data_IF_302496755144
#
_entry.id   IF_302496755144
#
_cell.length_a   1.000
_cell.length_b   1.000
_cell.length_c   1.000
_cell.angle_alpha   90.00
_cell.angle_beta   90.00
_cell.angle_gamma   90.00
#
_symmetry.space_group_name_H-M   'P 1'
#
loop_
_entity.id
_entity.type
_entity.pdbx_description
1 polymer ?
#
# COMPACT_ATOMS: atom_id res chain seq x y z
N UNK A 1 6.53 0.66 14.90
CA UNK A 1 6.17 0.64 13.46
C UNK A 1 4.62 1.31 13.38
N UNK A 2 5.10 2.42 12.20
CA UNK A 2 3.72 2.96 11.99
C UNK A 2 2.74 1.93 10.68
N UNK A 3 1.57 2.14 10.97
CA UNK A 3 0.83 1.46 9.86
C UNK A 3 1.16 1.74 8.32
N UNK A 4 1.65 2.19 8.11
CA UNK A 4 2.24 3.75 7.11
C UNK A 4 3.75 2.62 6.69
N UNK A 5 4.45 2.55 7.59
CA UNK A 5 5.84 1.70 7.34
C UNK A 5 5.55 0.66 6.74
N UNK A 6 4.52 -0.40 7.61
CA UNK A 6 4.41 -1.55 7.51
C UNK A 6 3.63 -1.93 6.00
N UNK A 7 2.78 -1.09 5.20
CA UNK A 7 2.30 -0.71 3.97
C UNK A 7 3.42 -1.05 3.05
N UNK A 8 4.21 0.14 3.26
CA UNK A 8 5.89 0.55 2.54
C UNK A 8 6.36 -0.80 2.21
N UNK A 9 6.52 -1.56 3.35
CA UNK A 9 7.57 -2.97 3.58
C UNK A 9 6.69 -4.00 3.07
N UNK A 10 5.36 -3.62 3.19
CA UNK A 10 4.69 -5.01 2.68
C UNK A 10 4.32 -4.65 0.63
N UNK A 11 4.60 -3.45 -0.03
CA UNK A 11 4.91 -3.03 -0.92
C UNK A 11 6.50 -3.69 -1.83
N UNK A 12 6.97 -3.96 -0.48
CA UNK A 12 8.37 -3.89 -1.38
C UNK A 12 9.33 -2.90 -1.24
N UNK A 13 9.32 -2.34 -0.27
CA UNK A 13 9.84 -0.94 -0.15
C UNK A 13 9.86 0.05 -0.70
N UNK A 14 10.42 1.39 -0.52
CA UNK A 14 9.51 2.68 -0.99
C UNK A 14 10.51 2.57 -2.53
N UNK A 15 11.51 1.76 -2.78
CA UNK A 15 12.27 1.57 -3.97
C UNK A 15 11.21 0.90 -4.73
N UNK A 16 10.31 0.42 -4.47
CA UNK A 16 9.87 -0.47 -5.50
C UNK A 16 7.98 0.23 -5.79
N UNK A 17 7.88 1.26 -4.82
CA UNK A 17 6.45 2.23 -5.13
C UNK A 17 6.77 2.81 -6.24
N UNK A 18 5.94 3.58 -7.42
CA UNK A 18 5.83 4.71 -8.18
C UNK A 18 5.01 5.43 -7.71
N UNK A 19 3.75 5.01 -7.21
CA UNK A 19 2.63 5.72 -7.02
C UNK A 19 1.96 5.60 -5.43
N UNK A 20 1.34 6.48 -5.16
CA UNK A 20 0.22 5.93 -3.99
C UNK A 20 -0.81 6.72 -3.88
N UNK A 21 -1.95 6.58 -4.09
CA UNK A 21 -3.08 7.92 -3.68
C UNK A 21 -4.29 6.94 -2.94
N UNK A 22 -4.34 7.59 -2.04
CA UNK A 22 -5.97 7.66 -1.14
C UNK A 22 -7.43 8.05 -1.56
N UNK A 23 -8.21 6.80 -1.84
CA UNK A 23 -9.64 6.79 -2.09
C UNK A 23 -10.63 6.97 -0.77
N UNK A 24 -11.61 6.85 -1.12
CA UNK A 24 -12.88 6.73 0.20
C UNK A 24 -12.15 5.51 1.49
N UNK A 25 -11.78 4.33 0.54
CA UNK A 25 -11.50 3.20 1.44
C UNK A 25 -10.34 2.07 1.20
N UNK A 26 -9.78 2.64 0.20
CA UNK A 26 -8.25 1.80 -0.41
C UNK A 26 -7.50 3.15 -0.63
N UNK A 27 -6.06 2.06 -0.38
CA UNK A 27 -4.91 3.00 -1.10
C UNK A 27 -4.61 2.05 -2.14
N UNK A 28 -4.92 2.87 -3.44
CA UNK A 28 -4.27 2.48 -4.77
C UNK A 28 -2.57 3.18 -4.84
N UNK A 29 -1.82 2.05 -4.90
CA UNK A 29 -0.61 1.55 -5.45
C UNK A 29 0.12 0.81 -6.76
N UNK A 30 0.74 1.75 -7.29
CA UNK A 30 1.40 1.26 -8.09
C UNK A 30 2.86 1.19 -7.80
N UNK A 31 3.15 0.16 -8.35
CA UNK A 31 4.58 -1.17 -8.37
C UNK A 31 5.18 -1.27 -8.99
N UNK A 32 6.96 -1.03 -9.00
CA UNK A 32 7.97 -1.78 -10.07
C UNK A 32 7.74 -2.70 -10.35
N UNK A 33 7.58 -3.85 -9.43
CA UNK A 33 8.13 -5.33 -9.12
C UNK A 33 6.74 -6.08 -8.09
N UNK A 34 5.77 -6.39 -8.53
CA UNK A 34 4.85 -7.25 -8.03
C UNK A 34 5.21 -8.35 -7.56
N UNK A 35 6.38 -8.96 -7.90
CA UNK A 35 7.09 -10.05 -6.89
C UNK A 35 7.79 -9.85 -5.92
N UNK A 36 7.99 -8.42 -5.35
CA UNK A 36 8.85 -7.85 -4.06
C UNK A 36 7.41 -8.04 -3.22
N UNK A 37 5.82 -7.92 -3.58
CA UNK A 37 5.10 -7.54 -3.17
C UNK A 37 4.38 -8.46 -1.74
N UNK A 38 4.43 -8.36 -0.60
CA UNK A 38 3.82 -9.63 0.50
C UNK A 38 2.45 -9.09 0.67
N UNK A 39 1.87 -9.79 -0.24
CA UNK A 39 0.58 -9.78 0.41
C UNK A 39 -0.28 -10.46 0.79
N UNK A 40 0.74 -11.33 2.07
CA UNK A 40 0.04 -12.03 3.20
C UNK A 40 0.54 -10.99 4.39
N UNK A 41 1.60 -10.08 4.38
CA UNK A 41 1.67 -8.62 5.34
C UNK A 41 0.33 -7.76 4.78
N UNK A 42 0.32 -7.40 3.62
CA UNK A 42 -0.74 -6.50 3.57
C UNK A 42 -2.26 -6.91 3.94
N UNK A 43 -2.31 -8.23 3.80
CA UNK A 43 -3.73 -8.72 4.10
C UNK A 43 -3.76 -8.52 5.86
N UNK A 44 -2.68 -8.97 6.65
CA UNK A 44 -3.15 -8.99 8.13
C UNK A 44 -3.13 -7.17 8.85
N UNK A 45 -2.64 -6.26 7.45
CA UNK A 45 -2.99 -4.87 7.90
C UNK A 45 -3.98 -4.17 7.19
N UNK A 46 -4.80 -4.87 6.62
CA UNK A 46 -5.94 -4.25 5.86
C UNK A 46 -6.65 -5.20 6.14
N UNK A 47 -8.08 -4.87 4.88
CA UNK A 47 -9.15 -5.67 5.13
C UNK A 47 -9.49 -6.47 3.64
N UNK A 48 -8.56 -6.13 2.88
CA UNK A 48 -8.18 -6.83 1.37
C UNK A 48 -7.25 -6.29 0.56
N UNK A 49 -6.56 -7.11 -0.02
CA UNK A 49 -5.75 -6.82 -1.25
C UNK A 49 -6.10 -7.25 -2.37
N UNK A 50 -6.01 -6.27 -2.99
CA UNK A 50 -6.30 -6.70 -4.82
C UNK A 50 -4.91 -6.55 -5.68
N UNK A 51 -4.50 -7.56 -6.61
CA UNK A 51 -3.16 -6.96 -7.54
C UNK A 51 -3.93 -7.40 -8.80
N UNK A 52 -3.62 -6.73 -9.91
CA UNK A 52 -3.66 -6.05 -11.03
C UNK A 52 -3.39 -5.83 -12.04
N UNK A 53 -1.88 -6.46 -13.08
CA UNK A 53 -0.84 -5.71 -12.83
C UNK A 53 -0.13 -5.04 -11.84
N UNK A 54 0.69 -4.33 -12.69
CA UNK A 54 1.35 -3.33 -11.56
C UNK A 54 1.14 -2.59 -10.33
N UNK A 55 -0.48 -2.56 -10.32
CA UNK A 55 -1.44 -1.92 -9.89
C UNK A 55 -1.90 -2.57 -8.44
N UNK A 56 -1.64 -2.40 -7.02
CA UNK A 56 -1.94 -2.81 -6.02
C UNK A 56 -2.97 -1.93 -4.92
N UNK A 57 -4.19 -2.33 -4.58
CA UNK A 57 -5.37 -1.60 -3.86
C UNK A 57 -5.05 -2.40 -2.78
N UNK A 58 -4.81 -1.60 -1.52
CA UNK A 58 -5.03 -2.03 -0.27
C UNK A 58 -6.30 -1.58 0.52
N UNK A 59 -7.20 -2.66 0.93
CA UNK A 59 -8.57 -1.59 1.43
C UNK A 59 -8.06 -1.62 3.37
N UNK A 60 -8.17 -0.64 3.43
CA UNK A 60 -7.62 -0.30 4.55
C UNK A 60 -8.79 0.83 5.34
N UNK A 61 -9.82 1.19 5.07
CA UNK A 61 -11.28 1.58 5.88
C UNK A 61 -11.23 3.02 5.42
N UNK A 62 -12.00 3.92 6.00
CA UNK A 62 -11.91 5.25 5.50
C UNK A 62 -10.94 5.98 6.03
N UNK A 63 -9.79 5.84 6.54
CA UNK A 63 -8.59 6.44 7.00
C UNK A 63 -7.50 6.12 5.76
N UNK A 64 -8.33 6.11 4.49
CA UNK A 64 -7.06 5.90 3.64
C UNK A 64 -6.58 6.97 2.65
N UNK A 65 -7.26 8.35 2.77
CA UNK A 65 -6.95 9.54 2.84
C UNK A 65 -5.43 9.83 3.69
N UNK A 66 -5.81 10.01 4.71
CA UNK A 66 -4.63 9.97 5.52
C UNK A 66 -3.29 9.44 5.57
N UNK A 67 -3.48 8.23 5.33
CA UNK A 67 -2.33 7.15 5.28
C UNK A 67 -1.84 7.13 4.30
N UNK A 68 -2.37 7.69 3.03
CA UNK A 68 -1.55 7.81 2.06
C UNK A 68 -0.43 9.06 1.95
N UNK A 69 -1.15 10.05 2.76
CA UNK A 69 -0.02 11.12 3.03
C UNK A 69 1.03 10.32 4.04
N UNK A 70 0.53 9.64 4.92
CA UNK A 70 2.16 9.10 5.81
C UNK A 70 2.75 7.82 4.77
N UNK A 71 2.31 7.26 3.91
CA UNK A 71 2.87 6.72 3.21
C UNK A 71 4.15 7.49 2.42
N UNK A 72 3.48 8.46 1.63
CA UNK A 72 4.24 9.38 1.21
C UNK A 72 5.30 10.05 1.29
N UNK A 73 5.13 10.26 3.03
CA UNK A 73 6.36 11.09 3.69
C UNK A 73 7.14 10.25 4.07
N UNK A 74 7.35 8.72 3.56
CA UNK A 74 8.29 7.89 3.59
C UNK A 74 8.85 7.41 2.48
N UNK A 75 7.86 7.84 1.77
CA UNK A 75 8.87 7.54 0.16
C UNK A 75 10.26 8.86 -0.66
#
# INVERSE_FOLDING_TARGET
MSKAQDIVNGLGGADNIDEVEGCITRLRCEVKDTGLVDQAALKKLSHGVMVAGSAVQVVVGPTADALAEEVQDLL
#
